data_IF_535584209332
#
_entry.id   IF_535584209332
#
_cell.length_a   1.000
_cell.length_b   1.000
_cell.length_c   1.000
_cell.angle_alpha   90.00
_cell.angle_beta   90.00
_cell.angle_gamma   90.00
#
_symmetry.space_group_name_H-M   'P 1'
#
loop_
_entity.id
_entity.type
_entity.pdbx_description
1 polymer ?
#
# COMPACT_ATOMS: atom_id res chain seq x y z
N UNK A 1 10.59 32.46 43.34
CA UNK A 1 10.39 33.42 42.16
C UNK A 1 10.32 32.65 40.43
N UNK A 2 8.91 32.60 40.25
CA UNK A 2 8.76 31.65 38.86
C UNK A 2 8.70 33.09 37.97
N UNK A 3 10.02 33.15 37.09
CA UNK A 3 9.95 33.68 35.90
C UNK A 3 8.39 33.28 34.58
N UNK A 4 7.40 33.96 34.86
CA UNK A 4 6.46 34.74 33.61
C UNK A 4 7.24 34.15 32.61
N UNK A 5 6.75 33.13 31.66
CA UNK A 5 7.21 32.89 30.27
C UNK A 5 6.28 34.05 29.78
N UNK A 6 6.17 35.60 28.90
CA UNK A 6 5.40 35.59 27.92
C UNK A 6 5.90 36.08 26.47
N UNK A 7 5.78 35.38 25.74
CA UNK A 7 6.33 35.01 24.67
C UNK A 7 5.44 34.47 23.69
N UNK A 8 4.19 33.95 24.10
CA UNK A 8 3.20 33.36 22.89
C UNK A 8 1.43 33.95 22.71
N UNK A 9 1.40 34.71 23.63
CA UNK A 9 0.31 35.26 23.36
C UNK A 9 -0.35 36.11 22.22
N UNK A 10 0.47 36.78 21.27
CA UNK A 10 0.26 37.16 20.37
C UNK A 10 0.51 36.32 18.73
N UNK A 11 1.14 35.65 18.65
CA UNK A 11 1.67 34.37 17.66
C UNK A 11 0.13 33.60 16.86
N UNK A 12 -0.03 34.20 15.59
CA UNK A 12 -1.01 34.26 14.74
C UNK A 12 -0.19 32.64 13.90
N UNK A 13 -0.86 31.61 14.33
CA UNK A 13 -0.23 30.51 13.55
C UNK A 13 -1.61 31.02 11.94
N UNK A 14 -0.66 30.27 10.97
CA UNK A 14 -1.78 29.96 9.44
C UNK A 14 -1.79 28.46 9.48
N UNK A 15 -2.51 28.02 9.25
CA UNK A 15 -2.19 26.31 8.54
C UNK A 15 -1.63 26.31 7.67
N UNK A 16 -0.79 25.30 7.78
CA UNK A 16 0.38 24.63 6.38
C UNK A 16 -0.71 24.68 5.56
N UNK A 17 -1.68 24.99 4.85
CA UNK A 17 -2.64 24.48 3.71
C UNK A 17 -2.93 26.23 3.41
N UNK A 18 -2.82 27.06 4.45
CA UNK A 18 -2.99 28.06 3.77
C UNK A 18 -1.55 28.97 3.52
N UNK A 19 -0.97 28.21 3.65
CA UNK A 19 0.80 28.50 2.73
C UNK A 19 0.83 28.52 1.10
N UNK A 20 1.04 30.20 0.56
CA UNK A 20 0.70 29.58 -0.91
C UNK A 20 2.49 28.78 -1.17
N UNK A 21 2.54 27.94 -1.43
CA UNK A 21 3.41 27.07 -2.37
C UNK A 21 4.33 27.96 -3.10
N UNK A 22 5.72 28.11 -2.73
CA UNK A 22 6.96 28.35 -3.56
C UNK A 22 7.15 27.88 -5.02
N UNK A 23 7.33 28.50 -6.19
CA UNK A 23 7.14 28.45 -7.75
C UNK A 23 7.86 27.09 -7.81
N UNK A 24 9.30 27.00 -7.23
CA UNK A 24 10.53 26.13 -7.04
C UNK A 24 9.90 24.78 -6.67
N UNK A 25 8.77 24.80 -5.82
CA UNK A 25 7.93 23.27 -5.48
C UNK A 25 6.56 23.41 -5.78
N UNK A 26 6.26 23.87 -6.68
CA UNK A 26 4.99 23.70 -7.47
C UNK A 26 4.54 22.13 -8.16
N UNK A 27 6.05 22.11 -9.00
CA UNK A 27 6.67 20.86 -9.75
C UNK A 27 6.70 19.44 -9.16
N UNK A 28 7.16 19.70 -8.03
CA UNK A 28 7.51 18.49 -6.98
C UNK A 28 5.86 18.00 -6.19
N UNK A 29 5.34 19.03 -5.49
CA UNK A 29 3.69 19.07 -5.58
C UNK A 29 2.77 18.24 -5.88
N UNK A 30 3.02 19.18 -7.63
CA UNK A 30 2.34 18.30 -8.39
C UNK A 30 2.44 16.84 -8.57
N UNK A 31 3.66 16.83 -8.63
CA UNK A 31 4.13 14.94 -9.29
C UNK A 31 3.70 14.33 -7.56
N UNK A 32 3.98 14.92 -6.79
CA UNK A 32 3.56 14.17 -4.94
C UNK A 32 2.04 13.79 -5.34
N UNK A 33 1.20 14.56 -5.34
CA UNK A 33 -0.11 14.78 -5.80
C UNK A 33 -0.41 13.92 -6.35
N UNK A 34 0.32 13.51 -7.56
CA UNK A 34 -0.01 12.36 -8.35
C UNK A 34 0.40 10.71 -8.30
N UNK A 35 1.43 10.92 -7.29
CA UNK A 35 1.60 9.97 -7.19
C UNK A 35 1.30 9.62 -5.57
N UNK A 36 0.47 10.54 -5.01
CA UNK A 36 -0.36 9.64 -3.86
C UNK A 36 -1.49 8.99 -4.46
N UNK A 37 -1.79 9.90 -5.49
CA UNK A 37 -3.58 9.60 -5.97
C UNK A 37 -3.78 8.53 -7.11
N UNK A 38 -2.68 8.00 -7.44
CA UNK A 38 -2.29 6.91 -8.97
C UNK A 38 -3.42 6.15 -8.52
N UNK A 39 -4.25 5.11 -9.53
CA UNK A 39 -4.77 4.15 -9.31
C UNK A 39 -4.80 3.07 -10.29
N UNK A 40 -6.41 2.24 -10.88
CA UNK A 40 -6.04 1.47 -12.01
C UNK A 40 -6.90 2.54 -12.30
N UNK A 41 -8.22 3.52 -11.99
CA UNK A 41 -8.79 4.22 -13.36
C UNK A 41 -8.01 5.48 -13.96
N UNK A 42 -6.76 5.62 -13.23
CA UNK A 42 -6.23 7.51 -13.44
C UNK A 42 -4.55 6.93 -13.70
N UNK A 43 -4.39 5.57 -14.16
CA UNK A 43 -2.84 4.99 -14.12
C UNK A 43 -1.73 6.24 -15.54
N UNK A 44 -2.80 5.86 -16.57
CA UNK A 44 -2.20 6.40 -18.07
C UNK A 44 -1.77 7.97 -17.80
N UNK A 45 -3.33 8.35 -17.34
CA UNK A 45 -3.03 9.58 -17.03
C UNK A 45 -2.30 10.51 -16.38
N UNK A 46 -1.77 9.71 -15.20
CA UNK A 46 -0.98 9.70 -14.02
C UNK A 46 0.50 10.10 -15.18
N UNK A 47 1.11 8.39 -15.62
CA UNK A 47 2.04 8.46 -16.48
C UNK A 47 1.99 9.66 -17.21
N UNK A 48 1.27 10.14 -18.32
CA UNK A 48 1.27 11.33 -19.06
C UNK A 48 1.68 12.57 -18.24
N UNK A 49 0.88 12.76 -17.19
CA UNK A 49 1.24 14.31 -16.39
C UNK A 49 2.54 14.21 -15.71
N UNK A 50 3.10 12.56 -15.14
CA UNK A 50 4.48 12.90 -14.66
C UNK A 50 5.03 12.96 -15.77
N UNK A 51 5.45 12.17 -17.09
CA UNK A 51 6.22 12.49 -17.88
C UNK A 51 6.08 13.66 -18.72
N UNK A 52 4.84 14.76 -18.36
CA UNK A 52 4.82 15.83 -19.12
C UNK A 52 5.59 16.91 -18.10
N UNK A 53 5.77 16.80 -16.73
CA UNK A 53 6.38 17.72 -15.77
C UNK A 53 7.74 17.52 -15.36
N UNK A 54 8.14 16.36 -16.22
CA UNK A 54 9.69 15.82 -16.36
C UNK A 54 10.22 16.58 -17.53
N UNK A 55 9.56 16.46 -18.78
CA UNK A 55 9.87 16.79 -19.95
C UNK A 55 9.91 18.67 -20.16
N UNK A 56 9.19 19.67 -19.08
CA UNK A 56 9.54 20.19 -18.72
C UNK A 56 10.04 21.29 -18.23
N UNK A 57 10.73 20.31 -17.49
CA UNK A 57 11.57 20.52 -16.12
C UNK A 57 11.42 21.36 -15.02
N UNK A 58 9.85 20.95 -14.59
CA UNK A 58 9.42 21.20 -13.25
C UNK A 58 9.62 20.08 -11.88
N UNK A 59 10.12 18.71 -12.97
CA UNK A 59 10.85 18.30 -11.69
C UNK A 59 12.29 17.48 -12.39
N UNK A 60 13.55 17.28 -11.44
CA UNK A 60 14.45 16.79 -11.86
C UNK A 60 13.97 15.11 -11.80
N UNK A 61 14.72 14.55 -12.59
CA UNK A 61 14.76 12.82 -12.61
C UNK A 61 14.92 12.41 -10.77
N UNK A 62 16.28 13.03 -9.85
CA UNK A 62 16.10 12.96 -9.04
C UNK A 62 15.46 13.41 -8.22
N UNK A 63 14.79 14.32 -8.14
CA UNK A 63 13.62 14.14 -7.30
C UNK A 63 12.19 13.29 -7.28
N UNK A 64 12.12 12.35 -8.94
CA UNK A 64 11.29 11.40 -9.58
C UNK A 64 11.77 10.23 -8.86
N UNK A 65 12.94 9.78 -8.92
CA UNK A 65 13.44 8.53 -8.72
C UNK A 65 13.19 8.66 -6.97
N UNK A 66 13.21 9.82 -5.96
CA UNK A 66 13.06 10.43 -4.37
C UNK A 66 11.07 9.64 -4.46
N UNK A 67 10.59 10.19 -5.00
CA UNK A 67 8.79 9.75 -4.87
C UNK A 67 8.74 8.46 -5.12
N UNK A 68 9.17 7.79 -6.43
CA UNK A 68 9.12 6.80 -6.75
C UNK A 68 9.59 5.80 -5.96
N UNK A 69 10.69 5.88 -5.14
CA UNK A 69 11.54 4.94 -3.83
C UNK A 69 10.30 4.98 -3.05
N UNK A 70 9.62 6.18 -1.84
CA UNK A 70 9.21 6.94 -1.27
C UNK A 70 7.62 6.43 -1.08
N UNK A 71 7.27 6.21 -2.44
CA UNK A 71 6.09 5.58 -2.61
C UNK A 71 6.02 3.89 -2.56
N UNK A 72 7.29 3.71 -3.38
CA UNK A 72 7.40 2.23 -2.89
C UNK A 72 7.58 1.42 -2.22
N UNK A 73 8.51 2.18 -1.47
CA UNK A 73 8.63 1.70 0.20
C UNK A 73 8.18 1.96 1.67
N UNK A 74 7.85 2.91 1.29
CA UNK A 74 6.23 3.21 2.47
C UNK A 74 5.05 3.15 1.83
N UNK A 75 4.54 2.76 0.22
CA UNK A 75 3.49 2.30 0.13
C UNK A 75 2.91 1.64 -0.25
N UNK A 76 4.13 -0.10 0.21
CA UNK A 76 4.20 -1.12 -0.50
C UNK A 76 2.64 -1.79 0.24
N UNK A 77 1.84 -1.40 0.35
CA UNK A 77 0.43 -1.94 1.28
C UNK A 77 -1.00 -1.50 -0.32
N UNK A 78 -0.53 -0.75 -1.03
CA UNK A 78 -1.06 -0.52 -2.23
C UNK A 78 -0.29 -0.82 -3.44
N UNK A 79 -0.31 -1.91 -3.23
CA UNK A 79 0.57 -3.52 -4.60
C UNK A 79 0.73 -2.83 -6.07
N UNK A 80 -0.71 -2.84 -6.42
CA UNK A 80 -1.27 -2.35 -7.13
C UNK A 80 -0.39 -0.99 -7.58
N UNK A 81 -0.53 0.19 -7.08
CA UNK A 81 -0.05 1.68 -7.62
C UNK A 81 1.69 1.20 -7.12
N UNK A 82 2.22 0.56 -6.39
CA UNK A 82 3.30 0.13 -6.91
C UNK A 82 3.91 -0.63 -7.96
N UNK A 83 2.99 -1.55 -8.37
CA UNK A 83 3.22 -1.75 -9.91
C UNK A 83 3.31 -0.87 -10.89
N UNK A 84 2.34 0.03 -10.87
CA UNK A 84 1.70 1.20 -11.70
C UNK A 84 2.76 1.75 -12.04
N UNK A 85 3.69 1.86 -10.50
CA UNK A 85 4.99 2.82 -10.44
C UNK A 85 5.76 2.15 -11.19
N UNK A 86 6.62 0.91 -11.08
CA UNK A 86 6.88 0.17 -11.49
C UNK A 86 6.99 0.51 -13.16
N UNK A 87 5.95 0.34 -13.67
CA UNK A 87 5.60 0.32 -15.01
C UNK A 87 5.60 2.12 -15.36
N UNK A 88 5.42 3.23 -14.21
CA UNK A 88 5.68 4.30 -15.18
C UNK A 88 6.97 4.60 -14.86
N UNK A 89 8.15 4.02 -13.92
CA UNK A 89 9.46 4.27 -13.40
C UNK A 89 9.94 3.72 -15.42
N UNK A 90 9.48 2.24 -15.84
CA UNK A 90 10.01 2.14 -16.77
C UNK A 90 9.99 2.65 -18.35
N UNK A 91 8.59 3.50 -18.06
CA UNK A 91 8.28 3.69 -19.36
C UNK A 91 9.27 5.18 -19.59
N UNK A 92 9.25 5.86 -18.18
CA UNK A 92 9.73 6.97 -18.21
C UNK A 92 11.15 7.14 -18.63
N UNK A 93 11.81 6.28 -17.80
CA UNK A 93 13.27 6.42 -17.05
C UNK A 93 14.40 5.70 -17.92
N UNK A 94 13.63 4.66 -19.25
CA UNK A 94 14.69 4.33 -19.65
C UNK A 94 14.65 2.63 -19.21
N UNK A 95 15.24 1.52 -19.80
CA UNK A 95 15.48 0.40 -19.06
C UNK A 95 17.03 0.31 -17.92
N UNK A 96 16.71 1.10 -16.84
CA UNK A 96 17.60 0.77 -16.05
C UNK A 96 17.09 -0.11 -15.20
N UNK A 97 18.09 -0.54 -14.32
CA UNK A 97 17.95 -1.49 -13.49
C UNK A 97 16.77 -0.97 -12.21
N UNK A 98 15.58 -1.96 -11.90
CA UNK A 98 14.84 -1.86 -11.22
C UNK A 98 15.66 -2.16 -9.43
N UNK A 99 15.84 -1.44 -8.55
CA UNK A 99 16.37 -1.73 -7.51
C UNK A 99 16.08 -3.10 -7.22
N UNK A 100 16.84 -3.71 -6.66
CA UNK A 100 16.56 -5.68 -6.47
C UNK A 100 15.25 -5.42 -5.46
N UNK A 101 14.77 -4.90 -4.80
CA UNK A 101 14.04 -5.15 -3.83
C UNK A 101 12.80 -4.39 -4.42
N UNK A 102 12.72 -3.68 -5.36
CA UNK A 102 11.30 -3.38 -6.16
C UNK A 102 11.44 -4.69 -7.10
N UNK A 103 12.57 -5.19 -8.19
CA UNK A 103 12.77 -6.64 -8.87
C UNK A 103 11.69 -7.62 -7.95
N UNK A 104 11.99 -7.76 -6.65
CA UNK A 104 11.52 -8.85 -6.01
C UNK A 104 10.44 -8.71 -5.84
N UNK A 105 9.70 -7.73 -5.22
CA UNK A 105 8.08 -7.24 -5.19
C UNK A 105 7.33 -7.43 -6.66
N UNK A 106 8.01 -7.04 -7.48
CA UNK A 106 7.38 -6.79 -8.86
C UNK A 106 6.85 -8.33 -9.51
N UNK A 107 8.53 -9.51 -8.83
CA UNK A 107 8.47 -10.78 -9.28
C UNK A 107 7.27 -11.73 -8.57
N UNK A 108 7.20 -11.32 -7.37
CA UNK A 108 6.20 -11.85 -6.70
C UNK A 108 4.90 -11.41 -6.66
N UNK A 109 4.74 -9.94 -7.01
CA UNK A 109 3.28 -9.86 -7.41
C UNK A 109 2.89 -10.02 -9.17
N UNK A 110 3.95 -10.30 -9.73
CA UNK A 110 3.37 -10.23 -11.01
C UNK A 110 3.03 -11.83 -11.70
N UNK A 111 3.07 -12.61 -10.54
CA UNK A 111 3.14 -14.02 -10.66
C UNK A 111 1.12 -14.44 -10.73
N UNK A 112 0.72 -15.27 -11.77
CA UNK A 112 -0.86 -15.16 -12.34
C UNK A 112 -1.54 -15.55 -11.24
N UNK A 113 -1.01 -15.86 -10.38
CA UNK A 113 -1.65 -16.34 -9.09
C UNK A 113 -1.74 -15.39 -7.93
N UNK A 114 -1.42 -14.24 -7.84
CA UNK A 114 -1.04 -13.03 -7.37
C UNK A 114 -2.33 -12.45 -7.79
N UNK A 115 -2.39 -12.34 -9.05
CA UNK A 115 -3.32 -11.50 -10.37
C UNK A 115 -4.91 -12.05 -10.16
N UNK A 116 -5.40 -13.54 -10.11
CA UNK A 116 -5.96 -14.25 -9.48
C UNK A 116 -6.50 -13.56 -8.18
N UNK A 117 -5.74 -14.11 -6.92
CA UNK A 117 -6.33 -13.69 -5.61
C UNK A 117 -6.52 -12.40 -5.48
N UNK A 118 -6.06 -11.62 -6.44
CA UNK A 118 -6.02 -9.85 -6.02
C UNK A 118 -7.50 -9.75 -6.76
N UNK A 119 -8.00 -10.42 -7.42
CA UNK A 119 -9.09 -9.87 -8.37
C UNK A 119 -10.39 -10.38 -7.58
N UNK A 120 -10.06 -11.69 -6.32
CA UNK A 120 -10.90 -12.83 -5.60
C UNK A 120 -11.84 -13.36 -6.56
N UNK A 121 -11.42 -14.01 -8.06
CA UNK A 121 -12.18 -15.05 -8.46
C UNK A 121 -11.95 -16.27 -8.29
N UNK A 122 -12.94 -16.43 -7.14
CA UNK A 122 -12.58 -18.14 -6.72
C UNK A 122 -12.36 -19.32 -7.97
N UNK A 123 -13.17 -18.93 -8.75
CA UNK A 123 -13.01 -20.09 -9.72
C UNK A 123 -12.47 -20.31 -10.63
N UNK A 124 -11.43 -19.26 -11.05
CA UNK A 124 -10.39 -19.38 -11.61
C UNK A 124 -9.41 -19.42 -11.02
N UNK A 125 -9.22 -19.13 -9.50
CA UNK A 125 -8.30 -19.58 -8.64
C UNK A 125 -8.14 -21.33 -8.74
N UNK A 126 -9.53 -21.66 -8.07
CA UNK A 126 -9.64 -23.67 -8.37
C UNK A 126 -9.17 -23.91 -9.79
N UNK A 127 -9.66 -23.59 -10.77
CA UNK A 127 -9.28 -24.39 -12.18
C UNK A 127 -7.43 -23.91 -12.11
N UNK A 128 -6.98 -22.90 -11.43
CA UNK A 128 -5.84 -22.56 -10.90
C UNK A 128 -4.90 -23.99 -10.44
N UNK A 129 -5.33 -24.14 -9.71
CA UNK A 129 -4.68 -25.13 -8.10
C UNK A 129 -5.06 -26.95 -8.99
N UNK A 130 -6.13 -26.51 -9.84
CA UNK A 130 -6.16 -27.86 -10.42
C UNK A 130 -5.27 -28.61 -11.37
N UNK A 131 -4.48 -27.08 -12.20
CA UNK A 131 -3.59 -27.67 -12.93
C UNK A 131 -2.32 -27.69 -12.62
N UNK A 132 -2.09 -26.92 -11.46
CA UNK A 132 -0.80 -26.50 -10.87
C UNK A 132 -0.65 -26.18 -9.27
N UNK A 133 -1.25 -27.08 -8.29
CA UNK A 133 -1.29 -27.38 -6.76
C UNK A 133 -0.07 -26.37 -6.30
N UNK A 134 -0.27 -25.58 -5.51
CA UNK A 134 0.92 -24.99 -4.83
C UNK A 134 2.10 -25.66 -4.34
N UNK A 135 3.30 -25.44 -5.29
CA UNK A 135 4.36 -26.07 -4.67
C UNK A 135 4.59 -25.37 -2.70
N UNK A 136 5.38 -25.93 -2.10
CA UNK A 136 5.58 -25.87 -0.68
C UNK A 136 6.56 -24.70 -0.63
N UNK A 137 6.18 -23.42 -1.32
CA UNK A 137 6.81 -22.06 -1.63
C UNK A 137 6.66 -21.17 -0.31
N UNK A 138 7.10 -20.82 0.11
CA UNK A 138 7.48 -20.02 1.60
C UNK A 138 6.22 -18.85 1.78
N UNK A 139 5.50 -18.80 0.80
CA UNK A 139 4.30 -17.84 0.64
C UNK A 139 2.64 -18.27 0.93
N UNK A 140 2.06 -18.57 1.92
CA UNK A 140 1.05 -19.00 2.36
C UNK A 140 -0.34 -18.02 1.45
N UNK A 141 -1.17 -19.00 0.26
CA UNK A 141 -2.13 -18.36 -0.60
C UNK A 141 -3.27 -17.89 0.67
N UNK A 142 -3.59 -18.54 1.61
CA UNK A 142 -4.55 -17.60 2.27
C UNK A 142 -4.07 -16.29 3.01
N UNK A 143 -2.69 -16.38 3.41
CA UNK A 143 -1.61 -14.91 3.42
C UNK A 143 -2.22 -14.13 2.98
N UNK A 144 -1.95 -14.13 1.10
CA UNK A 144 -2.15 -13.42 -0.09
C UNK A 144 -3.42 -12.86 0.04
N UNK A 145 -4.22 -13.82 0.15
CA UNK A 145 -5.62 -13.18 0.15
C UNK A 145 -6.30 -12.46 1.09
N UNK A 146 -5.58 -12.70 2.45
CA UNK A 146 -6.25 -11.74 3.29
C UNK A 146 -5.67 -10.32 3.31
N UNK A 147 -4.11 -10.46 2.63
CA UNK A 147 -3.12 -8.85 2.56
C UNK A 147 -3.65 -8.42 1.49
N UNK A 148 -4.90 -9.20 0.59
CA UNK A 148 -5.62 -8.10 -0.59
C UNK A 148 -6.71 -7.73 -0.34
N UNK A 149 -7.40 -8.19 0.97
CA UNK A 149 -8.48 -8.53 1.18
C UNK A 149 -9.66 -9.17 0.89
N UNK A 150 -9.30 -10.29 -0.18
CA UNK A 150 -9.62 -11.07 -1.12
C UNK A 150 -10.64 -12.20 -0.30
N UNK A 151 -11.72 -11.89 -0.09
CA UNK A 151 -13.04 -12.57 0.90
C UNK A 151 -12.83 -14.29 0.37
N UNK A 152 -13.71 -13.69 -0.70
CA UNK A 152 -14.29 -15.60 -1.56
C UNK A 152 -12.81 -16.45 -1.35
N UNK A 153 -11.73 -15.83 -2.10
CA UNK A 153 -11.09 -16.89 -2.12
C UNK A 153 -9.91 -17.39 -0.45
N UNK A 154 -10.18 -16.10 0.35
CA UNK A 154 -9.91 -16.14 2.05
C UNK A 154 -10.81 -17.48 2.54
N UNK A 155 -11.99 -17.46 2.25
CA UNK A 155 -12.76 -18.32 3.08
C UNK A 155 -12.75 -19.99 2.20
N UNK A 156 -12.18 -19.69 1.06
CA UNK A 156 -11.63 -20.94 0.21
C UNK A 156 -11.06 -21.74 1.05
N UNK A 157 -10.25 -21.10 1.26
CA UNK A 157 -8.32 -21.25 1.77
C UNK A 157 -8.65 -21.37 3.54
N UNK A 158 -9.41 -20.88 4.00
CA UNK A 158 -9.53 -20.62 5.91
C UNK A 158 -9.47 -22.24 6.16
N UNK A 159 -9.23 -22.80 5.71
CA UNK A 159 -9.41 -24.52 6.92
C UNK A 159 -7.68 -25.05 6.94
N UNK A 160 -6.61 -23.69 5.99
CA UNK A 160 -5.32 -23.76 6.26
C UNK A 160 -4.97 -22.61 7.09
N UNK A 161 -5.44 -21.96 7.65
CA UNK A 161 -4.98 -21.15 8.33
C UNK A 161 -4.21 -21.20 9.39
N UNK A 162 -4.11 -21.96 10.09
CA UNK A 162 -2.87 -22.73 10.61
C UNK A 162 -1.14 -22.47 10.50
N UNK A 163 -1.45 -22.25 9.34
CA UNK A 163 -0.01 -22.36 8.41
C UNK A 163 0.64 -20.86 8.82
N UNK A 164 0.08 -20.22 8.83
CA UNK A 164 0.67 -18.56 8.44
C UNK A 164 0.58 -17.28 10.15
N UNK A 165 1.47 -17.45 10.37
CA UNK A 165 1.44 -16.35 12.13
C UNK A 165 1.52 -15.30 11.75
N UNK A 166 1.40 -14.75 10.40
CA UNK A 166 1.37 -13.24 10.57
C UNK A 166 -0.32 -12.83 10.11
N UNK A 167 -0.93 -13.99 9.56
CA UNK A 167 -2.18 -14.38 9.29
C UNK A 167 -2.99 -12.74 9.72
N UNK A 168 -3.15 -12.43 10.83
CA UNK A 168 -3.33 -11.34 11.47
C UNK A 168 -3.32 -10.22 10.80
N UNK A 169 -1.93 -9.86 10.43
CA UNK A 169 -0.96 -8.60 10.66
C UNK A 169 -1.35 -8.27 8.55
N UNK A 170 -2.01 -9.63 7.93
CA UNK A 170 -1.91 -9.62 6.28
C UNK A 170 -3.34 -8.98 6.20
N UNK A 171 -4.34 -9.17 6.83
CA UNK A 171 -6.10 -9.23 7.49
C UNK A 171 -5.99 -7.77 7.47
N UNK A 172 -5.20 -6.97 8.74
CA UNK A 172 -4.83 -5.78 8.79
C UNK A 172 -4.69 -5.03 7.76
N UNK A 173 -3.70 -5.24 7.05
CA UNK A 173 -3.10 -4.53 5.87
C UNK A 173 -4.58 -4.49 4.76
N UNK A 174 -4.67 -5.51 4.57
CA UNK A 174 -5.90 -5.82 3.47
C UNK A 174 -7.05 -4.84 3.77
N UNK A 175 -7.68 -4.82 4.83
CA UNK A 175 -8.63 -3.88 5.26
C UNK A 175 -9.99 -4.50 5.06
N UNK A 176 -10.33 -5.79 5.20
CA UNK A 176 -11.60 -6.33 4.34
C UNK A 176 -11.94 -6.72 6.16
N UNK A 177 -12.98 -5.86 6.54
CA UNK A 177 -14.01 -6.65 7.68
C UNK A 177 -14.10 -7.70 7.89
N UNK A 178 -14.88 -8.75 6.88
CA UNK A 178 -15.49 -10.26 6.99
C UNK A 178 -13.93 -10.82 7.32
N UNK A 179 -12.90 -10.69 6.75
CA UNK A 179 -11.83 -11.28 7.18
C UNK A 179 -11.35 -10.99 8.16
N UNK A 180 -11.25 -9.77 9.03
CA UNK A 180 -10.73 -9.36 10.30
C UNK A 180 -11.77 -9.79 11.08
N UNK A 181 -13.07 -9.83 10.69
CA UNK A 181 -14.32 -10.25 11.90
C UNK A 181 -13.98 -11.79 11.94
N UNK A 182 -13.74 -12.60 11.23
CA UNK A 182 -13.68 -13.94 10.90
C UNK A 182 -12.15 -14.38 12.26
N UNK A 183 -10.90 -13.53 11.96
CA UNK A 183 -9.80 -13.84 12.72
C UNK A 183 -9.79 -13.64 13.59
N UNK A 184 -10.94 -12.37 14.20
CA UNK A 184 -10.88 -11.73 15.57
C UNK A 184 -11.76 -12.84 16.29
N UNK A 185 -12.71 -13.54 15.61
CA UNK A 185 -13.16 -14.55 16.59
C UNK A 185 -12.42 -15.94 16.86
N UNK A 186 -11.79 -16.13 16.07
CA UNK A 186 -10.87 -17.73 15.72
C UNK A 186 -9.74 -17.14 16.66
N UNK A 187 -8.77 -15.95 16.93
CA UNK A 187 -7.76 -15.32 18.04
C UNK A 187 -7.70 -14.12 18.53
N UNK A 188 -8.56 -13.64 19.32
CA UNK A 188 -8.65 -12.13 19.71
C UNK A 188 -7.41 -11.82 20.16
N UNK A 189 -6.70 -12.71 21.15
CA UNK A 189 -5.24 -12.42 21.20
C UNK A 189 -4.23 -11.67 20.10
N UNK A 190 -4.24 -12.31 18.79
CA UNK A 190 -2.99 -11.56 18.08
C UNK A 190 -3.71 -10.54 17.44
N UNK A 191 -4.71 -9.97 17.98
CA UNK A 191 -5.02 -8.59 17.76
C UNK A 191 -4.68 -7.51 18.70
N UNK A 192 -4.24 -7.57 19.79
CA UNK A 192 -3.61 -6.46 20.67
C UNK A 192 -2.43 -5.99 20.75
N UNK A 193 -1.41 -6.13 19.17
CA UNK A 193 -0.45 -5.01 19.27
C UNK A 193 -0.58 -5.25 17.43
N UNK A 194 -1.78 -5.35 16.90
CA UNK A 194 -1.91 -4.85 15.55
C UNK A 194 -2.29 -3.36 15.22
N UNK A 195 -2.75 -2.48 15.65
CA UNK A 195 -2.49 -1.34 15.67
C UNK A 195 -2.24 -0.34 14.59
N UNK A 196 -0.64 -0.57 15.21
CA UNK A 196 0.65 -0.07 14.69
C UNK A 196 0.76 -0.52 13.36
N UNK A 197 0.10 -1.19 12.28
CA UNK A 197 -0.08 -2.06 10.89
C UNK A 197 -0.98 -1.14 10.60
N UNK A 198 -2.01 -1.29 11.14
CA UNK A 198 -3.47 -0.45 10.46
C UNK A 198 -2.91 0.77 10.50
N UNK A 199 -2.10 1.88 11.11
CA UNK A 199 -1.66 3.04 11.30
C UNK A 199 -1.03 2.95 10.01
N UNK A 200 0.45 2.16 9.70
CA UNK A 200 1.33 2.04 8.84
C UNK A 200 0.43 1.79 7.39
N UNK A 201 -0.38 1.01 7.65
CA UNK A 201 -1.50 0.88 6.58
C UNK A 201 -2.42 2.05 5.51
N UNK A 202 -2.66 2.94 6.63
CA UNK A 202 -3.04 3.99 6.32
C UNK A 202 -5.04 3.88 6.31
N UNK A 203 -5.14 2.48 7.10
CA UNK A 203 -6.36 2.11 7.74
C UNK A 203 -6.98 2.44 8.55
N UNK A 204 -7.61 3.64 8.54
CA UNK A 204 -7.80 4.26 9.47
C UNK A 204 -9.24 3.67 10.43
N UNK A 205 -10.11 3.47 8.71
CA UNK A 205 -11.58 2.64 9.30
C UNK A 205 -10.98 1.39 10.56
N UNK A 206 -10.00 0.89 10.06
CA UNK A 206 -9.42 -0.83 11.16
C UNK A 206 -8.94 -0.32 12.06
N UNK A 207 -8.00 1.07 11.65
CA UNK A 207 -7.68 1.60 13.38
C UNK A 207 -8.78 2.14 14.38
N UNK A 208 -9.42 2.75 14.44
CA UNK A 208 -10.80 2.92 15.03
C UNK A 208 -11.57 2.04 15.30
N UNK A 209 -11.69 0.46 14.36
CA UNK A 209 -12.08 -0.25 14.78
C UNK A 209 -11.27 -0.78 15.96
N UNK A 210 -10.24 -1.16 16.04
CA UNK A 210 -9.33 -1.70 16.68
C UNK A 210 -9.37 -1.15 18.16
N UNK A 211 -9.46 0.29 18.28
CA UNK A 211 -9.52 1.16 19.43
C UNK A 211 -10.94 0.75 20.05
N UNK A 212 -11.92 0.84 19.29
CA UNK A 212 -13.26 0.04 19.72
C UNK A 212 -13.43 -1.75 20.68
N UNK A 213 -12.56 -2.14 19.76
CA UNK A 213 -12.80 -3.55 19.82
C UNK A 213 -11.69 -4.64 20.61
N UNK A 214 -10.41 -4.10 20.46
CA UNK A 214 -9.02 -4.61 21.58
C UNK A 214 -9.07 -3.94 22.36
N UNK A 215 -8.60 -4.41 23.36
CA UNK A 215 -8.28 -3.52 24.91
C UNK A 215 -6.99 -3.92 25.40
#
# INVERSE_FOLDING_TARGET
>A
MSKKIPAFKNLKFKSICELKIPFILEGPHQAESIFWNINSENSQDSITNLKQLINEGLISKKIFDSFTHAVVTERIQNKMQSIFLCNVYNTVSKPYLIPNDLKQLYIQYSSQICKIIQSDDVEEYKTKMEVSPPSNSSQSHVGLAAEFGSVNIFMYLKDHISEDPKIVRKAIKGGNFDIINYLFKQQPEEFKYTLKFAIKSHRNDVADWLLKNVK
#
